data_IF_399488415897
#
_entry.id   IF_399488415897
#
_cell.length_a   1.000
_cell.length_b   1.000
_cell.length_c   1.000
_cell.angle_alpha   90.00
_cell.angle_beta   90.00
_cell.angle_gamma   90.00
#
_symmetry.space_group_name_H-M   'P 1'
#
loop_
_entity.id
_entity.type
_entity.pdbx_description
1 polymer ?
#
# COMPACT_ATOMS: atom_id res chain seq x y z
N UNK A 1 32.47 35.98 51.87
CA UNK A 1 34.10 36.40 51.85
C UNK A 1 34.77 35.68 50.61
N UNK A 2 35.19 36.83 49.78
CA UNK A 2 36.02 37.12 48.67
C UNK A 2 35.93 35.60 47.47
N UNK A 3 36.62 35.84 46.40
CA UNK A 3 37.21 35.53 45.55
C UNK A 3 37.28 33.96 44.89
N UNK A 4 38.05 33.59 44.29
CA UNK A 4 37.91 34.06 42.25
C UNK A 4 38.69 33.12 42.06
N UNK A 5 38.58 32.68 40.52
CA UNK A 5 39.41 32.46 38.87
C UNK A 5 39.80 30.93 38.62
N UNK A 6 39.49 30.10 37.82
CA UNK A 6 40.15 29.77 36.69
C UNK A 6 40.88 28.54 36.46
N UNK A 7 40.29 27.56 36.10
CA UNK A 7 41.14 27.21 34.67
C UNK A 7 40.24 26.08 34.37
N UNK A 8 40.68 26.21 32.38
CA UNK A 8 39.77 25.30 31.38
C UNK A 8 39.87 23.91 31.58
N UNK A 9 39.12 23.23 30.63
CA UNK A 9 39.34 22.38 29.61
C UNK A 9 38.65 21.46 29.03
N UNK A 10 37.64 21.23 28.23
CA UNK A 10 37.11 20.86 27.09
C UNK A 10 36.02 19.50 27.70
N UNK A 11 34.92 19.69 26.57
CA UNK A 11 34.66 18.38 25.75
C UNK A 11 33.06 18.10 26.60
N UNK A 12 32.02 18.18 26.02
CA UNK A 12 30.95 17.50 25.23
C UNK A 12 30.40 16.33 26.47
N UNK A 13 28.93 16.93 26.74
CA UNK A 13 28.01 15.90 27.23
C UNK A 13 27.77 15.24 25.87
N UNK A 14 27.14 13.84 26.30
CA UNK A 14 26.17 12.95 25.79
C UNK A 14 24.57 13.13 25.73
N UNK A 15 23.97 13.30 25.07
CA UNK A 15 22.84 13.52 25.07
C UNK A 15 21.64 12.33 24.01
N UNK A 16 21.39 11.72 25.08
CA UNK A 16 19.75 11.15 24.28
C UNK A 16 19.52 10.19 23.39
N UNK A 17 19.22 9.24 23.10
CA UNK A 17 18.08 8.70 22.27
C UNK A 17 16.67 9.47 22.94
N UNK A 18 16.12 9.32 20.94
CA UNK A 18 14.65 8.97 20.85
C UNK A 18 14.23 9.04 19.42
N UNK A 19 14.02 7.89 19.14
CA UNK A 19 13.18 7.28 17.85
C UNK A 19 11.98 7.74 17.67
N UNK A 20 11.91 8.45 16.54
CA UNK A 20 10.33 8.93 16.01
C UNK A 20 10.00 8.62 15.01
N UNK A 21 9.07 7.64 14.63
CA UNK A 21 8.33 7.61 13.11
C UNK A 21 8.09 8.89 12.38
N UNK A 22 7.88 7.81 11.26
CA UNK A 22 7.72 8.94 9.81
C UNK A 22 6.48 9.01 9.10
N UNK A 23 5.94 10.24 8.55
CA UNK A 23 5.86 9.77 7.20
C UNK A 23 5.86 10.90 6.20
N UNK A 24 6.36 11.03 4.72
CA UNK A 24 6.84 12.13 4.36
C UNK A 24 6.33 11.59 2.45
N UNK A 25 6.44 12.55 1.84
CA UNK A 25 5.60 12.16 0.41
C UNK A 25 6.45 11.68 -1.18
N UNK A 26 7.83 11.04 -0.17
CA UNK A 26 8.63 10.22 -1.31
C UNK A 26 8.33 9.41 -2.06
N UNK A 27 7.24 8.76 -1.82
CA UNK A 27 7.11 7.41 -2.37
C UNK A 27 6.64 7.78 -3.70
N UNK A 28 5.97 8.63 -4.02
CA UNK A 28 5.33 8.63 -5.53
C UNK A 28 6.72 9.08 -5.86
N UNK A 29 7.84 9.67 -5.88
CA UNK A 29 8.90 9.60 -7.13
C UNK A 29 9.65 8.60 -7.00
N UNK A 30 9.75 8.00 -6.12
CA UNK A 30 11.19 6.84 -6.49
C UNK A 30 10.69 5.68 -7.02
N UNK A 31 9.50 5.77 -6.68
CA UNK A 31 8.55 4.33 -7.31
C UNK A 31 8.75 4.22 -9.43
N UNK A 32 8.62 5.68 -9.63
CA UNK A 32 8.70 5.81 -10.87
C UNK A 32 9.92 5.85 -11.84
N UNK A 33 10.91 5.58 -10.95
CA UNK A 33 12.12 5.35 -11.43
C UNK A 33 12.33 3.81 -11.41
N UNK A 34 11.70 2.54 -10.81
CA UNK A 34 11.77 1.12 -10.70
C UNK A 34 10.50 1.24 -12.02
N UNK A 35 9.60 1.31 -12.68
CA UNK A 35 8.76 1.29 -13.50
C UNK A 35 9.65 1.21 -14.70
N UNK A 36 10.49 2.01 -15.21
CA UNK A 36 11.51 2.23 -16.06
C UNK A 36 12.91 0.67 -15.92
N UNK A 37 12.42 0.60 -15.10
CA UNK A 37 13.94 -0.45 -15.09
C UNK A 37 13.03 -2.14 -14.84
N UNK A 38 11.91 -2.56 -14.43
CA UNK A 38 11.71 -3.47 -14.33
C UNK A 38 11.62 -4.39 -15.79
N UNK A 39 11.13 -3.80 -16.89
CA UNK A 39 10.91 -4.40 -17.96
C UNK A 39 12.27 -4.59 -18.95
N UNK A 40 12.99 -4.65 -18.16
CA UNK A 40 14.52 -5.21 -19.19
C UNK A 40 15.06 -6.30 -18.35
N UNK A 41 14.35 -7.25 -18.04
CA UNK A 41 15.29 -8.47 -17.52
C UNK A 41 14.76 -9.53 -17.68
N UNK A 42 13.26 -9.90 -19.16
CA UNK A 42 13.08 -10.99 -19.51
C UNK A 42 13.34 -11.11 -21.13
N UNK A 43 13.86 -10.43 -21.60
CA UNK A 43 15.01 -11.23 -23.17
C UNK A 43 15.86 -11.40 -23.31
N UNK A 44 16.67 -12.38 -22.89
CA UNK A 44 18.16 -12.93 -23.41
C UNK A 44 18.11 -14.11 -22.72
N UNK A 45 17.60 -15.15 -23.84
CA UNK A 45 17.61 -16.66 -23.73
C UNK A 45 17.86 -17.23 -25.05
N UNK A 46 18.37 -17.62 -25.76
CA UNK A 46 18.70 -18.23 -27.19
C UNK A 46 19.22 -17.22 -28.12
N UNK A 47 20.94 -17.31 -28.62
CA UNK A 47 21.39 -18.01 -29.69
C UNK A 47 23.00 -18.53 -30.13
N UNK A 48 23.36 -19.26 -30.72
CA UNK A 48 24.45 -19.58 -30.75
C UNK A 48 25.65 -19.24 -31.15
N UNK A 49 26.79 -19.63 -30.68
CA UNK A 49 28.25 -20.07 -31.14
C UNK A 49 28.72 -19.04 -32.40
N UNK A 50 30.09 -18.49 -31.82
CA UNK A 50 30.95 -18.47 -32.72
C UNK A 50 32.56 -18.11 -31.87
N UNK A 51 33.50 -18.04 -31.68
CA UNK A 51 34.38 -17.53 -31.14
C UNK A 51 35.16 -16.08 -32.22
N UNK A 52 35.35 -14.92 -32.11
CA UNK A 52 36.32 -13.68 -32.42
C UNK A 52 36.27 -12.87 -31.12
N UNK A 53 38.10 -12.83 -30.73
CA UNK A 53 39.09 -11.63 -30.66
C UNK A 53 38.33 -10.87 -29.57
N UNK A 54 38.85 -11.20 -28.59
CA UNK A 54 38.35 -9.85 -27.29
C UNK A 54 39.96 -9.14 -27.82
N UNK A 55 39.34 -7.73 -28.11
CA UNK A 55 40.40 -6.81 -27.91
C UNK A 55 39.99 -5.71 -27.49
N UNK A 56 40.86 -5.41 -25.90
CA UNK A 56 40.53 -4.38 -24.74
C UNK A 56 40.35 -3.26 -25.17
N UNK A 57 39.01 -2.91 -25.09
CA UNK A 57 38.29 -1.17 -25.38
C UNK A 57 38.63 -1.32 -24.06
N UNK A 58 39.50 -0.61 -23.75
CA UNK A 58 39.68 0.43 -22.11
C UNK A 58 38.68 1.30 -22.56
N UNK A 59 37.66 1.49 -22.45
CA UNK A 59 36.73 2.94 -22.16
C UNK A 59 36.75 3.10 -20.69
N UNK A 60 38.03 4.35 -20.98
CA UNK A 60 37.58 5.46 -19.95
C UNK A 60 36.49 6.07 -19.60
N UNK A 61 35.47 5.04 -18.48
CA UNK A 61 34.78 5.28 -17.76
C UNK A 61 35.03 6.90 -17.01
N UNK A 62 34.42 8.22 -17.58
CA UNK A 62 34.66 9.42 -17.01
C UNK A 62 32.82 9.03 -15.86
N UNK A 63 33.81 8.85 -14.54
CA UNK A 63 32.89 8.83 -13.49
C UNK A 63 32.52 10.30 -13.43
N UNK A 64 31.21 10.85 -13.71
CA UNK A 64 31.06 11.95 -13.61
C UNK A 64 30.21 11.60 -12.22
N UNK A 65 30.32 12.51 -11.33
CA UNK A 65 29.97 12.26 -10.01
C UNK A 65 28.47 12.52 -10.00
N UNK A 66 27.65 11.56 -9.61
CA UNK A 66 25.97 11.50 -9.49
C UNK A 66 26.17 12.73 -7.96
N UNK A 67 25.61 13.49 -8.30
CA UNK A 67 24.95 14.87 -7.83
C UNK A 67 24.34 13.77 -6.86
N UNK A 68 24.49 13.05 -5.74
CA UNK A 68 22.93 12.07 -4.98
C UNK A 68 22.53 13.23 -3.80
N UNK A 69 21.26 13.66 -4.57
CA UNK A 69 20.38 14.63 -3.51
C UNK A 69 20.32 13.90 -2.32
N UNK A 70 20.96 14.40 -1.12
CA UNK A 70 21.08 13.68 0.17
C UNK A 70 19.85 13.16 0.92
N UNK A 71 19.18 12.40 1.23
CA UNK A 71 18.00 12.06 2.48
C UNK A 71 17.53 13.19 3.15
N UNK A 72 18.58 14.32 3.45
CA UNK A 72 18.35 15.42 4.21
C UNK A 72 17.22 16.56 3.37
N UNK A 73 17.08 16.83 2.08
CA UNK A 73 16.74 17.78 1.17
C UNK A 73 15.20 17.83 1.79
N UNK A 74 14.39 18.84 2.15
CA UNK A 74 13.08 18.97 2.16
C UNK A 74 12.24 18.90 3.62
N UNK A 75 12.80 18.38 4.47
CA UNK A 75 12.18 18.19 5.78
C UNK A 75 12.44 19.11 6.54
N UNK A 76 10.78 19.59 7.45
CA UNK A 76 9.97 20.24 8.17
C UNK A 76 9.13 21.43 7.58
N UNK A 77 9.09 21.37 5.96
CA UNK A 77 7.83 21.85 5.10
C UNK A 77 6.67 21.70 5.25
N UNK A 78 6.35 20.74 6.42
CA UNK A 78 5.16 20.20 6.91
C UNK A 78 4.65 20.37 8.36
N UNK A 79 5.34 20.87 8.77
CA UNK A 79 5.22 21.29 9.99
C UNK A 79 4.65 22.65 10.41
N UNK A 80 4.28 23.45 9.52
CA UNK A 80 2.97 24.34 9.87
C UNK A 80 1.51 23.50 9.41
N UNK A 81 1.61 22.23 9.34
CA UNK A 81 0.41 21.44 9.15
C UNK A 81 -0.08 21.22 7.70
N UNK A 82 0.62 22.07 6.74
CA UNK A 82 0.39 22.01 5.12
C UNK A 82 1.14 20.83 4.51
N UNK A 83 0.84 20.37 3.59
CA UNK A 83 1.57 19.44 2.17
C UNK A 83 0.80 19.88 1.10
N UNK A 84 1.97 19.13 0.14
CA UNK A 84 1.65 19.73 -1.47
C UNK A 84 0.87 17.94 -2.11
N UNK A 85 0.32 18.92 -2.81
CA UNK A 85 -0.02 17.85 -3.73
C UNK A 85 0.92 17.55 -5.23
N UNK A 86 0.84 16.67 -5.86
CA UNK A 86 1.41 16.46 -7.25
C UNK A 86 2.18 17.37 -8.34
N UNK A 87 0.63 18.15 -8.32
CA UNK A 87 1.20 19.67 -9.15
C UNK A 87 2.04 20.82 -8.31
N UNK A 88 1.99 20.36 -7.60
CA UNK A 88 3.12 21.21 -5.95
C UNK A 88 1.86 22.63 -5.29
N UNK A 89 0.36 22.45 -5.68
CA UNK A 89 -0.50 23.04 -4.67
C UNK A 89 0.07 22.61 -3.27
N UNK A 90 0.04 23.04 -2.20
CA UNK A 90 -0.57 23.42 -0.76
C UNK A 90 -1.79 23.29 -0.21
N UNK A 91 -2.37 22.19 0.17
CA UNK A 91 -3.63 22.10 1.21
C UNK A 91 -3.01 21.67 2.68
N UNK A 92 -3.74 21.89 3.37
CA UNK A 92 -3.62 21.82 4.93
C UNK A 92 -3.68 19.87 4.53
N UNK A 93 -3.42 19.29 5.78
CA UNK A 93 -3.50 18.28 5.48
C UNK A 93 -4.76 16.87 6.49
N UNK A 94 -5.61 18.03 7.08
CA UNK A 94 -6.60 17.31 7.17
C UNK A 94 -7.89 17.63 5.88
N UNK A 95 -7.40 18.20 4.90
CA UNK A 95 -8.17 18.02 3.55
C UNK A 95 -8.59 17.00 3.05
N UNK A 96 -9.37 16.76 2.22
CA UNK A 96 -10.18 15.43 1.62
C UNK A 96 -9.44 14.57 0.98
N UNK A 97 -8.48 15.26 0.41
CA UNK A 97 -7.29 14.57 -0.63
C UNK A 97 -6.45 13.59 0.34
N UNK A 98 -5.90 14.48 1.28
CA UNK A 98 -4.81 14.01 2.10
C UNK A 98 -5.44 12.60 2.85
N UNK A 99 -6.84 13.11 3.71
CA UNK A 99 -7.09 11.71 4.16
C UNK A 99 -8.04 10.77 2.96
N UNK A 100 -8.25 10.74 1.69
CA UNK A 100 -8.20 9.74 1.35
C UNK A 100 -6.71 9.16 0.81
N UNK A 101 -5.84 9.68 0.59
CA UNK A 101 -4.31 9.11 0.48
C UNK A 101 -4.30 8.48 1.89
N UNK A 102 -4.14 8.91 2.72
CA UNK A 102 -3.91 8.44 4.00
C UNK A 102 -4.33 7.07 4.28
N UNK A 103 -5.54 6.92 4.31
CA UNK A 103 -6.33 5.99 4.33
C UNK A 103 -6.08 4.86 3.46
N UNK A 104 -5.97 5.15 1.89
CA UNK A 104 -5.33 4.27 0.84
C UNK A 104 -4.02 3.80 1.69
N UNK A 105 -3.02 4.64 1.94
CA UNK A 105 -1.68 3.96 2.41
C UNK A 105 -1.58 3.16 3.57
N UNK A 106 -2.49 3.27 4.45
CA UNK A 106 -3.33 2.68 5.68
C UNK A 106 -3.71 0.91 5.12
N UNK A 107 -4.60 1.11 4.09
CA UNK A 107 -4.82 0.13 3.82
C UNK A 107 -3.64 -0.85 2.98
N UNK A 108 -3.26 -0.31 2.31
CA UNK A 108 -1.64 -0.73 1.45
C UNK A 108 -0.75 -1.74 2.86
N UNK A 109 -0.71 -0.19 3.52
CA UNK A 109 0.41 -1.01 4.86
C UNK A 109 0.30 -2.56 5.31
N UNK A 110 -1.41 -2.52 5.74
CA UNK A 110 -2.13 -3.59 6.42
C UNK A 110 -1.72 -4.59 5.42
N UNK A 111 -1.95 -4.50 4.23
CA UNK A 111 -2.21 -5.50 3.29
C UNK A 111 -0.55 -6.20 3.29
N UNK A 112 0.79 -5.50 3.45
CA UNK A 112 1.60 -5.32 3.60
C UNK A 112 1.98 -6.66 4.61
N UNK A 113 1.24 -6.56 6.17
CA UNK A 113 0.97 -7.69 7.11
C UNK A 113 0.07 -8.63 6.61
N UNK A 114 -0.74 -8.82 5.87
CA UNK A 114 -1.56 -9.78 5.83
C UNK A 114 -0.17 -10.56 4.24
N UNK A 115 0.18 -10.18 3.72
CA UNK A 115 1.33 -10.59 2.82
C UNK A 115 2.65 -11.71 3.74
N UNK A 116 3.11 -10.90 4.15
CA UNK A 116 3.71 -11.41 5.56
C UNK A 116 3.26 -12.35 6.29
N UNK A 117 1.90 -12.80 6.80
CA UNK A 117 1.21 -13.71 7.24
C UNK A 117 0.99 -14.90 6.33
N UNK A 118 0.84 -14.30 5.06
CA UNK A 118 0.38 -15.51 4.09
C UNK A 118 2.05 -16.38 3.37
N UNK A 119 3.11 -15.88 3.58
CA UNK A 119 4.38 -15.97 3.19
C UNK A 119 4.39 -17.18 4.49
N UNK A 120 4.39 -16.91 5.87
CA UNK A 120 4.03 -17.65 7.14
C UNK A 120 3.23 -19.25 6.87
N UNK A 121 2.60 -18.82 6.55
CA UNK A 121 1.30 -19.82 6.34
C UNK A 121 1.58 -20.53 4.98
N UNK A 122 2.44 -20.00 4.07
CA UNK A 122 2.63 -21.21 3.27
C UNK A 122 1.38 -21.24 1.59
N UNK A 123 0.90 -19.69 1.31
CA UNK A 123 -0.17 -19.49 0.71
C UNK A 123 0.53 -18.57 -0.47
N UNK A 124 0.90 -19.22 -1.56
CA UNK A 124 1.66 -18.16 -2.63
C UNK A 124 1.06 -17.92 -3.35
N UNK A 125 -0.02 -18.20 -3.76
CA UNK A 125 -1.47 -17.45 -4.87
C UNK A 125 -1.67 -16.14 -3.57
N UNK A 126 -2.13 -16.04 -2.44
CA UNK A 126 -2.41 -14.77 -1.89
C UNK A 126 -1.19 -14.03 -1.85
N UNK A 127 0.33 -14.33 -1.66
CA UNK A 127 1.60 -13.19 -1.61
C UNK A 127 1.44 -12.32 -3.05
N UNK A 128 1.14 -13.37 -3.96
CA UNK A 128 1.04 -13.02 -5.51
C UNK A 128 0.01 -11.73 -5.27
N UNK A 129 -1.77 -12.12 -5.09
CA UNK A 129 -2.45 -11.02 -5.37
C UNK A 129 -2.65 -10.06 -4.48
N UNK A 130 -2.00 -10.15 -2.90
CA UNK A 130 -1.51 -8.99 -2.18
C UNK A 130 -0.69 -8.28 -2.43
N UNK A 131 0.54 -8.33 -3.01
CA UNK A 131 1.46 -7.69 -3.62
C UNK A 131 0.60 -6.95 -5.01
N UNK A 132 0.52 -7.67 -5.92
CA UNK A 132 -0.71 -6.44 -7.04
C UNK A 132 -1.32 -5.52 -6.28
N UNK A 133 -2.01 -6.05 -5.47
CA UNK A 133 -3.03 -5.06 -4.91
C UNK A 133 -2.58 -3.86 -4.17
N UNK A 134 -1.25 -4.35 -3.59
CA UNK A 134 -0.22 -2.98 -2.99
C UNK A 134 -0.25 -2.15 -3.92
N UNK A 135 0.46 -2.58 -5.56
CA UNK A 135 0.74 -1.92 -6.69
C UNK A 135 -0.49 -0.89 -6.95
N UNK A 136 -1.47 -1.20 -7.00
CA UNK A 136 -2.96 -0.81 -7.80
C UNK A 136 -2.97 0.02 -6.24
N UNK A 137 -2.92 -0.09 -5.51
CA UNK A 137 -3.57 0.91 -3.91
C UNK A 137 -1.76 2.04 -4.32
N UNK A 138 -0.83 1.64 -4.49
CA UNK A 138 -0.03 3.08 -4.64
C UNK A 138 -0.56 3.54 -6.20
N UNK A 139 -1.02 3.07 -7.11
CA UNK A 139 -1.07 3.64 -8.70
C UNK A 139 -2.40 4.50 -8.25
N UNK A 140 -3.48 4.06 -7.19
CA UNK A 140 -4.15 5.00 -6.77
C UNK A 140 -4.38 5.92 -5.83
N UNK A 141 -3.41 5.49 -5.27
CA UNK A 141 -3.27 7.01 -4.26
C UNK A 141 -2.25 8.15 -5.32
N UNK A 142 -1.59 8.00 -6.14
CA UNK A 142 -0.70 8.75 -7.60
C UNK A 142 -2.21 9.38 -8.03
N UNK A 143 -3.02 8.89 -7.78
CA UNK A 143 -4.19 9.74 -9.01
C UNK A 143 -4.65 10.46 -8.19
N UNK A 144 -5.18 9.94 -6.75
CA UNK A 144 -5.76 11.27 -5.51
C UNK A 144 -4.54 12.18 -5.43
N UNK A 145 -3.88 11.71 -5.17
CA UNK A 145 -2.56 13.46 -4.83
C UNK A 145 -2.82 13.82 -6.14
N UNK A 146 -3.18 13.99 -7.79
CA UNK A 146 -3.41 14.28 -8.95
C UNK A 146 -4.65 15.50 -9.08
N UNK A 147 -4.74 16.81 -8.41
CA UNK A 147 -6.08 17.32 -8.78
C UNK A 147 -6.11 17.22 -10.15
N UNK A 148 -7.35 17.95 -10.71
CA UNK A 148 -8.18 18.10 -12.34
C UNK A 148 -7.21 19.27 -12.82
N UNK A 149 -6.65 20.35 -12.08
CA UNK A 149 -6.08 21.55 -13.21
C UNK A 149 -5.21 21.35 -12.82
N UNK A 150 -4.32 19.79 -13.07
CA UNK A 150 -2.98 19.87 -13.43
C UNK A 150 -2.88 19.30 -14.83
N UNK A 151 -1.34 19.33 -14.75
CA UNK A 151 -1.35 19.51 -16.46
C UNK A 151 -1.24 17.75 -17.23
N UNK A 152 -2.00 18.17 -18.48
CA UNK A 152 -2.62 16.97 -19.12
C UNK A 152 -1.15 15.74 -18.82
N UNK A 153 0.26 16.05 -18.97
CA UNK A 153 1.21 15.14 -19.30
C UNK A 153 1.83 14.34 -17.85
N UNK A 154 0.85 15.09 -16.79
CA UNK A 154 1.11 14.76 -15.25
C UNK A 154 0.03 13.94 -14.77
N UNK A 155 -0.77 13.97 -15.57
CA UNK A 155 -2.19 13.27 -15.02
C UNK A 155 -2.18 11.88 -16.16
N UNK A 156 -1.54 11.94 -16.87
CA UNK A 156 -1.20 10.63 -18.24
C UNK A 156 -0.21 9.96 -17.21
N UNK A 157 0.35 10.26 -16.08
CA UNK A 157 1.40 9.35 -14.96
C UNK A 157 0.62 8.99 -14.20
N UNK A 158 -0.82 9.26 -13.70
CA UNK A 158 -1.59 8.72 -12.66
C UNK A 158 -2.78 8.77 -13.23
N UNK A 159 -2.57 8.03 -14.17
CA UNK A 159 -4.28 7.36 -14.36
C UNK A 159 -4.33 6.04 -13.82
N UNK A 160 -6.14 6.05 -13.43
CA UNK A 160 -6.23 4.71 -12.83
C UNK A 160 -7.17 3.83 -14.29
N UNK A 161 -6.57 1.95 -14.55
CA UNK A 161 -6.88 2.00 -15.69
C UNK A 161 -8.06 1.35 -15.72
N UNK A 162 -8.89 1.49 -16.10
CA UNK A 162 -10.07 0.69 -16.15
C UNK A 162 -10.29 -1.16 -16.21
N UNK A 163 -8.87 -1.65 -16.82
CA UNK A 163 -8.46 -2.73 -16.84
C UNK A 163 -8.22 -3.44 -15.48
N UNK A 164 -7.94 -2.47 -14.49
CA UNK A 164 -7.91 -2.65 -12.83
C UNK A 164 -8.83 -3.79 -12.53
N UNK A 165 -10.15 -2.95 -12.45
CA UNK A 165 -11.66 -3.15 -12.15
C UNK A 165 -12.31 -5.00 -12.89
N UNK A 166 -11.10 -4.69 -14.00
CA UNK A 166 -11.68 -6.31 -14.37
C UNK A 166 -11.11 -6.64 -13.98
N UNK A 167 -9.74 -6.85 -13.50
CA UNK A 167 -8.84 -8.02 -12.87
C UNK A 167 -9.42 -8.04 -11.65
N UNK A 168 -9.94 -6.89 -10.83
CA UNK A 168 -10.26 -7.39 -9.14
C UNK A 168 -11.89 -8.51 -9.54
N UNK A 169 -12.31 -8.59 -10.59
CA UNK A 169 -13.17 -9.64 -10.77
C UNK A 169 -12.94 -10.22 -10.84
N UNK A 170 -12.10 -10.50 -11.64
CA UNK A 170 -11.19 -12.33 -12.11
C UNK A 170 -10.53 -12.80 -11.14
N UNK A 171 -10.04 -12.00 -10.01
CA UNK A 171 -9.72 -12.93 -8.78
C UNK A 171 -10.98 -13.04 -7.85
N UNK A 172 -11.85 -12.41 -7.49
CA UNK A 172 -12.82 -12.53 -6.90
C UNK A 172 -13.52 -13.89 -7.76
N UNK A 173 -13.79 -14.17 -8.87
CA UNK A 173 -14.19 -15.66 -9.29
C UNK A 173 -12.99 -16.42 -9.06
N UNK A 174 -11.70 -16.44 -9.65
CA UNK A 174 -10.76 -17.31 -9.25
C UNK A 174 -11.11 -17.56 -7.78
N UNK A 175 -11.00 -16.77 -6.82
CA UNK A 175 -11.00 -17.47 -5.10
C UNK A 175 -12.59 -18.12 -4.80
N UNK A 176 -13.14 -17.16 -5.41
CA UNK A 176 -14.74 -17.62 -4.82
C UNK A 176 -15.23 -19.11 -5.23
N UNK A 177 -14.44 -19.25 -6.56
CA UNK A 177 -15.22 -20.36 -6.75
C UNK A 177 -14.37 -21.82 -6.14
N UNK A 178 -13.72 -21.61 -5.33
CA UNK A 178 -12.56 -22.63 -4.29
C UNK A 178 -13.89 -22.55 -2.90
N UNK A 179 -14.58 -22.07 -2.82
CA UNK A 179 -14.89 -21.37 -1.43
C UNK A 179 -16.21 -22.39 -1.32
N UNK A 180 -16.59 -22.98 -0.16
CA UNK A 180 -17.75 -23.43 0.17
C UNK A 180 -18.68 -22.46 0.20
N UNK A 181 -20.21 -22.57 -0.07
CA UNK A 181 -21.10 -21.80 -0.73
C UNK A 181 -22.00 -20.98 0.96
N UNK A 182 -21.74 -19.65 1.50
CA UNK A 182 -22.47 -19.25 2.31
C UNK A 182 -23.92 -18.54 2.13
N UNK A 183 -25.10 -19.27 3.36
CA UNK A 183 -26.39 -19.45 3.42
C UNK A 183 -26.33 -17.59 4.55
N UNK A 184 -25.67 -17.78 5.28
CA UNK A 184 -25.38 -17.02 6.82
C UNK A 184 -24.37 -16.16 6.61
N UNK A 185 -24.13 -15.04 7.42
CA UNK A 185 -22.87 -13.96 7.74
C UNK A 185 -22.30 -14.75 8.59
N UNK A 186 -20.91 -14.51 8.64
CA UNK A 186 -20.11 -15.15 8.72
C UNK A 186 -19.28 -13.93 9.70
N UNK A 187 -18.87 -14.32 10.67
CA UNK A 187 -18.28 -13.38 11.92
C UNK A 187 -16.64 -13.34 11.68
N UNK A 188 -15.82 -12.10 11.18
CA UNK A 188 -15.13 -11.75 11.13
C UNK A 188 -13.82 -12.69 11.61
N UNK A 189 -12.92 -13.50 11.44
CA UNK A 189 -11.97 -14.52 11.76
C UNK A 189 -11.52 -15.61 11.33
N UNK A 190 -11.38 -16.92 11.83
CA UNK A 190 -10.87 -17.21 10.73
C UNK A 190 -9.60 -17.56 10.84
N UNK A 191 -8.40 -17.39 11.84
CA UNK A 191 -7.40 -17.51 12.13
C UNK A 191 -6.68 -16.20 11.31
N UNK A 192 -5.22 -16.01 12.19
CA UNK A 192 -4.81 -14.65 12.37
C UNK A 192 -4.58 -14.03 10.76
N UNK A 193 -4.22 -14.92 9.64
CA UNK A 193 -4.19 -14.32 8.18
C UNK A 193 -5.86 -14.04 7.83
N UNK A 194 -6.90 -14.67 7.68
CA UNK A 194 -8.16 -14.51 7.65
C UNK A 194 -8.69 -13.25 8.03
N UNK A 195 -8.43 -13.04 9.72
CA UNK A 195 -8.53 -12.42 10.23
C UNK A 195 -8.41 -10.39 9.85
N UNK A 196 -6.98 -10.52 9.51
CA UNK A 196 -6.46 -9.36 8.98
C UNK A 196 -6.60 -9.09 7.94
N UNK A 197 -7.09 -9.64 6.78
CA UNK A 197 -7.88 -9.79 5.48
C UNK A 197 -9.30 -9.29 5.73
N UNK A 198 -10.00 -9.71 6.89
CA UNK A 198 -11.65 -9.05 7.50
C UNK A 198 -10.99 -7.83 7.56
N UNK A 199 -10.41 -7.24 8.77
CA UNK A 199 -9.78 -6.19 9.08
C UNK A 199 -9.61 -5.29 7.80
N UNK A 200 -8.58 -5.76 6.75
CA UNK A 200 -8.38 -4.71 5.76
C UNK A 200 -9.27 -4.63 4.84
N UNK A 201 -10.65 -5.53 5.00
CA UNK A 201 -11.60 -4.92 4.45
C UNK A 201 -12.50 -3.88 4.85
N UNK A 202 -12.63 -3.77 6.12
CA UNK A 202 -13.04 -2.72 6.99
C UNK A 202 -12.02 -1.47 6.62
N UNK A 203 -11.33 -1.57 6.57
CA UNK A 203 -10.16 -0.37 6.71
C UNK A 203 -10.00 -0.04 4.57
N UNK A 204 -10.77 -0.68 3.64
CA UNK A 204 -10.46 -0.47 2.59
C UNK A 204 -11.93 0.12 2.44
N UNK A 205 -12.59 -0.34 3.09
CA UNK A 205 -14.21 0.39 3.14
C UNK A 205 -13.92 1.83 3.94
N UNK A 206 -13.56 2.15 4.76
CA UNK A 206 -12.64 3.31 4.93
C UNK A 206 -12.23 4.27 3.75
N UNK A 207 -11.56 3.95 3.53
CA UNK A 207 -10.60 4.11 1.97
C UNK A 207 -11.97 4.42 1.24
N UNK A 208 -12.65 3.90 1.26
CA UNK A 208 -13.98 4.06 -0.61
C UNK A 208 -14.61 5.60 0.04
N UNK A 209 -15.00 5.36 1.38
CA UNK A 209 -15.75 6.53 1.77
C UNK A 209 -14.95 8.06 2.21
N UNK A 210 -13.36 7.94 2.25
CA UNK A 210 -12.67 9.47 2.15
C UNK A 210 -12.38 9.44 0.53
N UNK A 211 -12.93 8.89 -0.43
CA UNK A 211 -12.42 8.44 -1.77
C UNK A 211 -14.05 9.40 -2.21
N UNK A 212 -15.28 8.95 -1.90
CA UNK A 212 -16.88 9.32 -2.25
C UNK A 212 -16.98 10.85 -2.43
N UNK A 213 -16.42 11.44 -1.33
CA UNK A 213 -16.44 13.02 -1.42
C UNK A 213 -15.46 13.57 -2.29
N UNK A 214 -14.36 13.60 -2.70
CA UNK A 214 -13.52 13.67 -4.04
C UNK A 214 -14.04 13.35 -5.34
N UNK A 215 -14.34 12.06 -5.38
CA UNK A 215 -15.76 11.90 -7.26
C UNK A 215 -16.88 12.74 -7.00
N UNK A 216 -17.33 12.97 -6.02
CA UNK A 216 -18.65 14.31 -5.94
C UNK A 216 -18.11 15.27 -6.40
N UNK A 217 -17.62 15.81 -6.38
CA UNK A 217 -16.63 17.14 -6.21
C UNK A 217 -15.31 17.22 -7.84
N UNK A 218 -16.08 16.16 -8.62
CA UNK A 218 -14.90 15.52 -9.58
C UNK A 218 -13.55 16.06 -9.55
N UNK A 219 -13.32 16.00 -8.30
CA UNK A 219 -11.82 15.69 -7.97
C UNK A 219 -10.73 14.88 -8.03
N UNK A 220 -12.00 13.58 -8.28
CA UNK A 220 -10.99 12.08 -8.79
C UNK A 220 -11.86 11.61 -9.33
N UNK A 221 -11.80 10.42 -10.80
CA UNK A 221 -11.49 9.80 -11.17
C UNK A 221 -12.90 8.65 -10.23
N UNK A 222 -13.87 8.71 -11.06
CA UNK A 222 -14.98 7.57 -10.44
C UNK A 222 -14.00 5.99 -10.22
N UNK A 223 -13.33 6.19 -11.68
CA UNK A 223 -12.58 4.40 -11.42
C UNK A 223 -11.83 4.08 -9.56
N UNK A 224 -11.57 4.67 -9.23
CA UNK A 224 -10.90 4.67 -8.22
C UNK A 224 -11.60 4.04 -6.98
N UNK A 225 -12.70 4.91 -6.87
CA UNK A 225 -14.18 4.32 -5.96
C UNK A 225 -14.50 2.92 -6.30
N UNK A 226 -14.68 2.90 -7.54
CA UNK A 226 -15.24 1.49 -8.52
C UNK A 226 -14.13 0.28 -7.37
N UNK A 227 -12.79 0.61 -8.24
CA UNK A 227 -11.41 -0.02 -7.74
C UNK A 227 -12.07 -0.70 -6.06
N UNK A 228 -11.64 0.72 -5.57
CA UNK A 228 -11.78 0.15 -3.79
C UNK A 228 -13.23 -0.17 -3.57
N UNK A 229 -14.24 -0.37 -4.05
CA UNK A 229 -15.30 -1.20 -3.20
C UNK A 229 -15.44 -2.56 -4.00
N UNK A 230 -14.62 -3.04 -5.19
CA UNK A 230 -14.52 -4.22 -5.63
C UNK A 230 -13.76 -4.65 -4.60
N UNK A 231 -12.49 -4.39 -4.25
CA UNK A 231 -11.73 -4.70 -3.30
C UNK A 231 -12.04 -5.05 -2.10
N UNK A 232 -12.53 -4.70 -1.67
CA UNK A 232 -13.52 -4.76 -0.61
C UNK A 232 -14.44 -5.85 -0.77
N UNK A 233 -14.85 -6.36 -1.65
CA UNK A 233 -15.46 -7.60 -2.15
C UNK A 233 -14.34 -8.63 -1.93
N UNK A 234 -13.37 -8.37 -2.62
CA UNK A 234 -12.22 -9.45 -2.81
C UNK A 234 -11.77 -9.61 -1.28
N UNK A 235 -11.30 -9.06 -0.96
CA UNK A 235 -10.77 -9.19 0.60
C UNK A 235 -11.76 -9.98 1.65
N UNK A 236 -12.88 -9.79 1.33
CA UNK A 236 -13.67 -11.02 1.90
C UNK A 236 -13.31 -12.11 1.30
N UNK A 237 -13.69 -12.27 0.40
CA UNK A 237 -13.13 -13.66 -0.35
C UNK A 237 -12.10 -14.51 -0.19
N UNK A 238 -10.90 -13.19 -0.37
CA UNK A 238 -9.33 -13.82 0.39
C UNK A 238 -9.72 -14.13 1.90
N UNK A 239 -10.25 -13.48 2.61
CA UNK A 239 -10.39 -13.89 4.06
C UNK A 239 -10.42 -15.05 4.22
N UNK A 240 -11.84 -15.86 3.79
CA UNK A 240 -12.20 -17.20 3.98
C UNK A 240 -11.90 -18.46 3.10
N UNK A 241 -11.09 -17.55 2.23
CA UNK A 241 -10.09 -18.81 1.27
C UNK A 241 -8.57 -19.04 1.92
N UNK A 242 -8.20 -17.68 2.91
CA UNK A 242 -7.07 -17.97 3.89
C UNK A 242 -7.22 -18.51 4.98
N UNK A 243 -9.00 -19.19 5.43
CA UNK A 243 -9.43 -19.70 6.25
C UNK A 243 -9.79 -21.18 6.42
N UNK A 244 -10.12 -21.59 5.29
CA UNK A 244 -9.66 -22.57 4.31
C UNK A 244 -8.73 -23.27 3.98
N UNK A 245 -7.77 -22.59 3.59
CA UNK A 245 -6.51 -23.10 3.24
C UNK A 245 -5.96 -23.38 4.67
N UNK A 246 -5.60 -22.95 5.56
CA UNK A 246 -5.52 -23.15 7.25
C UNK A 246 -6.00 -24.12 7.59
N UNK A 247 -7.40 -25.23 6.92
CA UNK A 247 -7.98 -25.52 7.48
C UNK A 247 -8.94 -24.96 9.01
N UNK A 248 -9.19 -23.61 9.04
CA UNK A 248 -9.28 -23.24 10.19
C UNK A 248 -10.86 -22.89 10.08
N UNK A 249 -12.18 -22.85 10.97
CA UNK A 249 -13.37 -22.68 11.02
C UNK A 249 -13.85 -21.29 10.93
N UNK A 250 -14.86 -21.33 10.07
CA UNK A 250 -15.54 -20.02 10.10
C UNK A 250 -16.58 -19.84 10.79
N UNK A 251 -16.65 -18.92 11.55
CA UNK A 251 -17.96 -18.62 12.54
C UNK A 251 -19.28 -18.01 12.06
N UNK A 252 -20.48 -18.93 12.58
CA UNK A 252 -21.46 -18.40 11.42
C UNK A 252 -22.31 -17.20 12.52
N UNK A 253 -22.59 -16.12 12.31
CA UNK A 253 -23.25 -15.27 13.06
C UNK A 253 -24.46 -15.83 13.29
N UNK A 254 -24.99 -16.14 14.99
CA UNK A 254 -26.26 -16.36 15.62
C UNK A 254 -26.74 -15.03 15.68
N UNK A 255 -27.97 -14.96 14.92
CA UNK A 255 -29.07 -14.11 15.13
C UNK A 255 -29.78 -14.39 16.67
N UNK A 256 -29.79 -13.91 17.84
CA UNK A 256 -30.44 -14.18 18.95
C UNK A 256 -31.78 -13.57 19.11
N UNK A 257 -32.89 -14.47 19.71
CA UNK A 257 -34.31 -14.51 19.51
C UNK A 257 -34.58 -13.13 20.95
N UNK A 258 -33.43 -13.48 21.62
CA UNK A 258 -33.59 -12.42 23.02
C UNK A 258 -31.69 -12.43 23.50
N UNK A 259 -31.56 -11.46 23.58
CA UNK A 259 -29.92 -11.31 24.33
C UNK A 259 -29.64 -11.63 25.36
N UNK A 260 -30.51 -12.55 26.40
CA UNK A 260 -30.31 -12.18 27.96
C UNK A 260 -30.07 -13.97 27.85
N UNK A 261 -30.32 -14.68 27.09
CA UNK A 261 -30.10 -16.15 27.21
C UNK A 261 -29.51 -16.88 25.99
N UNK A 262 -28.57 -16.14 25.43
CA UNK A 262 -28.03 -16.60 24.04
C UNK A 262 -26.95 -18.23 24.58
N UNK A 263 -27.08 -18.80 24.30
CA UNK A 263 -26.44 -20.10 23.93
C UNK A 263 -25.56 -20.18 22.38
N UNK A 264 -24.02 -19.98 22.98
CA UNK A 264 -23.50 -19.39 21.27
C UNK A 264 -22.34 -20.91 21.05
N UNK A 265 -23.78 -22.05 20.45
CA UNK A 265 -23.36 -23.28 19.93
C UNK A 265 -22.73 -22.66 18.58
N UNK A 266 -21.52 -23.21 18.91
CA UNK A 266 -20.53 -22.85 17.52
C UNK A 266 -21.01 -23.60 16.19
N UNK A 267 -21.38 -23.02 15.48
CA UNK A 267 -21.77 -24.30 14.08
C UNK A 267 -20.76 -23.99 12.87
N UNK A 268 -20.05 -24.80 12.32
CA UNK A 268 -18.86 -25.25 11.81
C UNK A 268 -19.70 -24.93 10.37
N UNK A 269 -19.56 -24.25 8.68
CA UNK A 269 -19.44 -23.96 7.52
C UNK A 269 -18.65 -25.17 6.87
#
# INVERSE_FOLDING_TARGET
MSFKMDKTVSMNHFAHHSLTFLCCPFFYWFWFAIRTHCCDMALRCLSLLHPARVVPLVRHLSVTPVMGRGFKQGRGTGDSGKSSLFNNERRWKDDDTFMAIGNTDELSSLLGVCRELAVQDNIPDLVEVLTRLQCCLQDIGAHLATPPQTSEKKKSMTFVDTAMVEWIHAEIDRFGDQLPPIRQFILSGGGALSSHLQFARAVCRRAERSVVPLVRAEEADPQAMKFLNRMSDLLFVLGRYACMRNGNEELTYLRPDTFVNQKWERKKL
#
